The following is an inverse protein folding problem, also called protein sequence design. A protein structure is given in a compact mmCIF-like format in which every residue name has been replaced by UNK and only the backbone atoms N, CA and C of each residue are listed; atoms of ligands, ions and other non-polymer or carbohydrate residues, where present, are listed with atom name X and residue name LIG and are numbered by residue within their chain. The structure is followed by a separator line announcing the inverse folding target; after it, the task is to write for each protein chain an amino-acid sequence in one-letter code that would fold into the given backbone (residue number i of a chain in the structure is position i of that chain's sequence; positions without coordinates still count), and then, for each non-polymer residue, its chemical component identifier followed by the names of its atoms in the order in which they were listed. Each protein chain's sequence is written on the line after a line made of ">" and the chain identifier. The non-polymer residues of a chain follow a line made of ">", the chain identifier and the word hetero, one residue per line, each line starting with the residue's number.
data_IF_198323767197
#
_entry.id   IF_198323767197
#
_cell.length_a   1.000
_cell.length_b   1.000
_cell.length_c   1.000
_cell.angle_alpha   90.00
_cell.angle_beta   90.00
_cell.angle_gamma   90.00
#
_symmetry.space_group_name_H-M   'P 1'
#
loop_
_entity.id
_entity.type
_entity.pdbx_description
1 polymer ?
#
# COMPACT_ATOMS: atom_id res chain seq x y z
N UNK A 1 -9.60 -80.72 -5.77
CA UNK A 1 -8.46 -80.19 -5.60
C UNK A 1 -9.39 -78.42 -6.18
N UNK A 2 -9.28 -77.68 -5.31
CA UNK A 2 -9.99 -76.03 -5.65
C UNK A 2 -9.04 -75.26 -5.07
N UNK A 3 -8.20 -74.45 -6.06
CA UNK A 3 -7.77 -73.71 -6.33
C UNK A 3 -8.47 -71.86 -5.80
N UNK A 4 -8.10 -71.48 -4.70
CA UNK A 4 -8.97 -70.21 -4.32
C UNK A 4 -7.98 -69.19 -5.09
N UNK A 5 -8.81 -68.11 -6.01
CA UNK A 5 -7.70 -66.98 -6.64
C UNK A 5 -8.37 -65.86 -5.76
N UNK A 6 -7.31 -65.42 -5.32
CA UNK A 6 -7.45 -63.90 -4.25
C UNK A 6 -7.23 -63.34 -5.61
N UNK A 7 -8.23 -62.04 -5.66
CA UNK A 7 -8.20 -60.84 -6.32
C UNK A 7 -7.75 -59.65 -5.96
N UNK A 8 -6.62 -59.12 -5.85
CA UNK A 8 -6.07 -58.11 -5.36
C UNK A 8 -6.88 -56.66 -5.93
N UNK A 9 -7.87 -56.00 -5.48
CA UNK A 9 -8.43 -54.83 -5.56
C UNK A 9 -7.75 -53.98 -5.96
N UNK A 10 -6.40 -53.49 -6.75
CA UNK A 10 -5.56 -52.49 -6.72
C UNK A 10 -6.92 -51.18 -6.73
N UNK A 11 -7.04 -50.27 -5.94
CA UNK A 11 -7.59 -48.89 -5.30
C UNK A 11 -6.51 -47.59 -5.86
N UNK A 12 -6.69 -47.02 -7.27
CA UNK A 12 -5.99 -46.60 -8.34
C UNK A 12 -6.73 -45.16 -7.47
N UNK A 13 -6.21 -44.27 -6.09
CA UNK A 13 -6.08 -43.08 -5.78
C UNK A 13 -6.17 -42.05 -6.40
N UNK A 14 -7.08 -41.58 -7.38
CA UNK A 14 -6.54 -40.24 -8.35
C UNK A 14 -7.13 -39.00 -7.16
N UNK A 15 -5.57 -38.88 -7.07
CA UNK A 15 -5.59 -37.24 -6.44
C UNK A 15 -5.91 -36.49 -7.52
N UNK A 16 -6.96 -36.18 -7.34
CA UNK A 16 -7.75 -34.61 -7.76
C UNK A 16 -6.81 -33.70 -7.56
N UNK A 17 -6.00 -32.92 -8.11
CA UNK A 17 -5.85 -31.68 -8.01
C UNK A 17 -6.33 -30.83 -8.10
N UNK A 18 -7.15 -30.03 -7.55
CA UNK A 18 -8.24 -28.93 -7.87
C UNK A 18 -6.92 -27.97 -7.52
N UNK A 19 -7.32 -27.28 -9.32
CA UNK A 19 -6.41 -26.15 -9.32
C UNK A 19 -7.10 -24.71 -9.13
N UNK A 20 -6.98 -24.68 -7.47
CA UNK A 20 -7.13 -23.13 -7.20
C UNK A 20 -7.08 -21.91 -8.68
N UNK A 21 -7.66 -21.19 -8.90
CA UNK A 21 -6.64 -20.53 -10.20
C UNK A 21 -6.23 -19.64 -9.29
N UNK A 22 -5.08 -19.76 -10.12
CA UNK A 22 -3.60 -18.62 -9.90
C UNK A 22 -4.55 -17.68 -9.83
N UNK A 23 -3.99 -16.67 -8.79
CA UNK A 23 -4.10 -15.21 -8.98
C UNK A 23 -3.05 -14.43 -9.52
N UNK A 24 -3.72 -13.88 -10.83
CA UNK A 24 -2.48 -12.92 -11.18
C UNK A 24 -2.03 -11.95 -10.88
N UNK A 25 -1.06 -12.14 -10.91
CA UNK A 25 0.12 -11.02 -10.33
C UNK A 25 0.26 -9.60 -11.45
N UNK A 26 0.42 -8.42 -10.49
CA UNK A 26 0.62 -7.13 -10.73
C UNK A 26 1.27 -7.38 -12.39
N UNK A 27 2.47 -8.02 -11.96
CA UNK A 27 3.18 -7.82 -13.27
C UNK A 27 2.66 -8.87 -14.48
N UNK A 28 1.81 -9.86 -14.51
CA UNK A 28 1.04 -10.18 -15.27
C UNK A 28 0.21 -9.70 -15.96
N UNK A 29 -0.85 -8.89 -15.11
CA UNK A 29 -1.78 -7.91 -15.59
C UNK A 29 -1.21 -6.76 -16.44
N UNK A 30 -0.45 -6.00 -16.00
CA UNK A 30 0.48 -5.12 -16.56
C UNK A 30 1.03 -5.67 -18.62
N UNK A 31 1.80 -7.14 -18.27
CA UNK A 31 2.09 -7.55 -19.33
C UNK A 31 1.21 -7.90 -20.18
N UNK A 32 0.09 -8.65 -19.42
CA UNK A 32 -0.66 -8.83 -20.48
C UNK A 32 -2.19 -7.37 -21.01
N UNK A 33 -2.23 -6.76 -20.50
CA UNK A 33 -3.03 -5.61 -20.94
C UNK A 33 -2.17 -4.30 -21.33
N UNK A 34 -1.07 -3.79 -21.25
CA UNK A 34 -0.20 -2.64 -21.36
C UNK A 34 -0.65 -2.44 -23.12
N UNK A 35 -0.96 -3.54 -23.94
CA UNK A 35 -0.89 -3.31 -25.25
C UNK A 35 -2.66 -2.44 -25.86
N UNK A 36 -3.16 -2.73 -24.58
CA UNK A 36 -4.71 -2.38 -24.90
C UNK A 36 -4.89 -0.52 -24.13
N UNK A 37 -3.77 -0.72 -23.30
CA UNK A 37 -3.82 0.75 -22.40
C UNK A 37 -3.07 1.56 -23.70
N UNK A 38 -2.02 0.98 -24.10
CA UNK A 38 -1.32 2.10 -25.05
C UNK A 38 -2.40 2.27 -26.64
N UNK A 39 -2.88 1.07 -26.80
CA UNK A 39 -3.71 1.74 -28.04
C UNK A 39 -4.85 2.87 -27.52
N UNK A 40 -5.72 2.76 -26.55
CA UNK A 40 -6.66 3.44 -26.03
C UNK A 40 -6.16 5.02 -25.87
N UNK A 41 -4.89 4.85 -25.16
CA UNK A 41 -3.94 5.88 -24.98
C UNK A 41 -3.73 7.14 -26.78
N UNK A 42 -3.39 6.53 -27.92
CA UNK A 42 -3.45 6.37 -29.52
C UNK A 42 -4.71 6.94 -29.52
N UNK A 43 -5.96 6.37 -29.36
CA UNK A 43 -7.24 6.47 -29.82
C UNK A 43 -8.08 7.49 -28.65
N UNK A 44 -8.22 8.08 -27.84
CA UNK A 44 -8.10 8.63 -26.75
C UNK A 44 -7.96 9.25 -26.21
N UNK A 45 -6.66 9.85 -26.38
CA UNK A 45 -6.08 10.49 -26.02
C UNK A 45 -5.99 10.38 -24.21
N UNK A 46 -5.99 9.38 -23.64
CA UNK A 46 -6.04 9.51 -22.20
C UNK A 46 -4.77 8.54 -21.94
N UNK A 47 -3.32 8.90 -20.95
CA UNK A 47 -2.67 8.19 -20.32
C UNK A 47 -2.62 6.98 -20.17
N UNK A 48 -1.98 6.22 -21.10
CA UNK A 48 -1.70 4.27 -21.05
C UNK A 48 -1.19 4.26 -19.52
N UNK A 49 -0.68 5.08 -18.89
CA UNK A 49 0.10 4.75 -17.41
C UNK A 49 -1.60 5.08 -16.28
N UNK A 50 -2.45 6.26 -16.79
CA UNK A 50 -3.54 6.17 -16.18
C UNK A 50 -4.33 4.96 -15.81
N UNK A 51 -4.61 5.16 -17.64
CA UNK A 51 -5.40 3.88 -17.72
C UNK A 51 -5.05 2.23 -17.01
N UNK A 52 -4.13 2.14 -16.89
CA UNK A 52 -3.15 0.56 -16.42
C UNK A 52 -3.46 0.98 -15.11
N UNK A 53 -2.89 2.18 -14.50
CA UNK A 53 -3.31 2.33 -13.12
C UNK A 53 -4.43 2.12 -12.36
N UNK A 54 -5.75 3.12 -12.95
CA UNK A 54 -6.79 2.55 -12.75
C UNK A 54 -7.39 0.91 -12.84
N UNK A 55 -6.80 0.42 -13.91
CA UNK A 55 -7.03 -0.54 -14.17
C UNK A 55 -7.02 -2.15 -13.01
N UNK A 56 -5.72 -1.45 -12.62
CA UNK A 56 -5.20 -2.62 -11.35
C UNK A 56 -5.69 -2.36 -10.41
N UNK A 57 -6.19 -0.98 -9.89
CA UNK A 57 -6.56 -0.78 -8.72
C UNK A 57 -7.79 -1.52 -8.60
N UNK A 58 -8.52 -0.76 -9.39
CA UNK A 58 -10.39 -1.16 -9.46
C UNK A 58 -10.58 -2.85 -9.85
N UNK A 59 -9.56 -3.19 -10.49
CA UNK A 59 -9.58 -4.59 -10.97
C UNK A 59 -8.88 -5.58 -9.80
N UNK A 60 -9.00 -5.45 -8.71
CA UNK A 60 -7.61 -6.15 -7.34
C UNK A 60 -6.05 -6.84 -8.46
N UNK A 61 -5.35 -6.64 -9.59
CA UNK A 61 -4.99 -6.81 -10.79
C UNK A 61 -5.59 -7.90 -11.66
N UNK A 62 -6.79 -7.63 -11.93
CA UNK A 62 -7.62 -8.52 -12.06
C UNK A 62 -8.27 -9.78 -11.90
N UNK A 63 -8.20 -9.58 -10.60
CA UNK A 63 -8.80 -10.79 -9.50
C UNK A 63 -9.59 -10.75 -8.86
N UNK A 64 -10.47 -9.23 -8.70
CA UNK A 64 -11.95 -9.10 -8.76
C UNK A 64 -12.67 -9.65 -8.85
N UNK A 65 -13.88 -10.21 -8.51
CA UNK A 65 -15.05 -10.75 -9.06
C UNK A 65 -15.90 -9.94 -9.96
N UNK A 66 -15.33 -8.63 -10.39
CA UNK A 66 -16.15 -7.88 -11.56
C UNK A 66 -15.70 -8.07 -12.52
N UNK A 67 -13.78 -8.31 -12.67
CA UNK A 67 -13.29 -8.20 -13.56
C UNK A 67 -13.07 -9.73 -13.93
N UNK A 68 -12.69 -10.73 -13.22
CA UNK A 68 -12.18 -12.19 -13.38
C UNK A 68 -13.37 -12.80 -14.05
N UNK A 69 -14.97 -12.81 -13.51
CA UNK A 69 -16.23 -13.38 -13.68
C UNK A 69 -16.87 -12.46 -15.55
N UNK A 70 -17.03 -11.22 -15.05
CA UNK A 70 -17.85 -10.13 -15.84
C UNK A 70 -16.94 -8.89 -16.66
N UNK A 71 -15.54 -9.36 -16.89
CA UNK A 71 -14.53 -8.69 -17.58
C UNK A 71 -14.57 -6.87 -17.30
N UNK A 72 -15.31 -6.54 -16.17
CA UNK A 72 -15.15 -5.11 -15.87
C UNK A 72 -14.19 -5.09 -14.69
N UNK A 73 -13.03 -4.32 -15.46
CA UNK A 73 -12.28 -3.68 -14.65
C UNK A 73 -11.85 -2.94 -14.00
N UNK A 74 -12.94 -2.12 -14.75
CA UNK A 74 -12.75 -0.84 -13.62
C UNK A 74 -14.05 -0.04 -13.00
N UNK A 75 -15.08 -1.42 -12.49
CA UNK A 75 -15.81 -0.98 -11.59
C UNK A 75 -16.94 -0.28 -12.17
N UNK A 76 -16.98 -0.01 -13.59
CA UNK A 76 -18.42 0.87 -14.00
C UNK A 76 -19.45 -0.04 -13.60
N UNK A 77 -20.38 0.79 -13.09
CA UNK A 77 -21.68 1.17 -12.77
C UNK A 77 -22.59 1.10 -14.14
N UNK A 78 -23.94 0.59 -13.85
CA UNK A 78 -24.85 0.54 -14.85
C UNK A 78 -25.60 2.42 -14.31
N UNK A 79 -25.43 3.17 -15.63
CA UNK A 79 -26.18 3.83 -16.29
C UNK A 79 -27.42 3.57 -16.75
N UNK A 80 -28.73 5.39 -16.28
CA UNK A 80 -29.99 4.88 -17.10
C UNK A 80 -29.54 4.35 -19.17
N UNK A 81 -28.60 4.98 -19.53
CA UNK A 81 -28.32 4.82 -21.00
C UNK A 81 -27.33 3.03 -20.76
N UNK A 82 -27.59 2.73 -19.79
CA UNK A 82 -26.56 1.00 -20.19
C UNK A 82 -28.27 0.38 -20.53
N UNK A 83 -27.77 -0.16 -22.27
CA UNK A 83 -28.59 -1.27 -22.57
C UNK A 83 -28.01 -2.61 -22.90
N UNK A 84 -26.89 -2.85 -22.30
CA UNK A 84 -26.08 -4.00 -22.39
C UNK A 84 -26.15 -4.99 -21.21
N UNK A 85 -25.51 -6.06 -20.84
CA UNK A 85 -25.42 -7.22 -20.21
C UNK A 85 -25.32 -6.14 -18.77
N UNK A 86 -25.93 -6.91 -17.58
CA UNK A 86 -25.42 -6.06 -16.45
C UNK A 86 -25.65 -7.46 -15.38
N UNK A 87 -24.71 -6.94 -14.54
CA UNK A 87 -24.96 -8.17 -13.33
C UNK A 87 -25.20 -7.03 -11.65
N UNK A 88 -25.49 -7.92 -11.02
CA UNK A 88 -25.77 -7.20 -9.49
C UNK A 88 -24.81 -7.25 -8.42
N UNK A 89 -24.31 -6.83 -7.53
CA UNK A 89 -23.47 -7.03 -6.66
C UNK A 89 -23.78 -6.11 -5.26
N UNK A 90 -23.27 -6.52 -3.94
CA UNK A 90 -23.13 -5.52 -2.76
C UNK A 90 -21.53 -5.08 -2.99
N UNK A 91 -21.46 -3.47 -3.03
CA UNK A 91 -20.27 -2.63 -3.17
C UNK A 91 -20.29 -1.82 -1.93
N UNK A 92 -20.82 -0.43 -2.21
CA UNK A 92 -21.05 0.73 -1.55
C UNK A 92 -22.19 0.52 -1.17
N UNK A 93 -23.27 0.02 -1.69
CA UNK A 93 -24.46 -0.27 -1.63
C UNK A 93 -25.16 -1.84 -1.93
N UNK A 94 -26.37 -2.52 -1.24
CA UNK A 94 -26.82 -3.41 -1.43
C UNK A 94 -27.70 -3.54 -2.93
N UNK A 95 -27.29 -4.47 -3.70
CA UNK A 95 -27.73 -4.53 -5.36
C UNK A 95 -27.41 -3.75 -6.06
N UNK A 96 -26.11 -2.80 -6.16
CA UNK A 96 -25.68 -2.33 -7.00
C UNK A 96 -25.19 -2.76 -8.16
N UNK A 97 -25.92 -2.14 -9.64
CA UNK A 97 -25.88 -2.73 -10.94
C UNK A 97 -24.28 -2.24 -11.72
N UNK A 98 -23.46 -3.54 -12.08
CA UNK A 98 -22.42 -2.94 -12.71
C UNK A 98 -22.39 -3.38 -14.06
N UNK A 99 -22.14 -3.19 -15.42
CA UNK A 99 -21.74 -3.80 -16.68
C UNK A 99 -21.21 -4.95 -16.96
N UNK A 100 -21.76 -5.81 -17.73
CA UNK A 100 -20.77 -6.94 -18.26
C UNK A 100 -20.06 -6.71 -19.71
N UNK A 101 -19.21 -7.37 -19.67
CA UNK A 101 -18.77 -7.08 -21.03
C UNK A 101 -18.37 -8.23 -21.92
N UNK A 102 -18.22 -9.10 -23.31
CA UNK A 102 -17.56 -9.95 -23.53
C UNK A 102 -16.46 -10.08 -23.33
N UNK A 103 -15.38 -8.95 -23.44
CA UNK A 103 -14.11 -9.11 -23.44
C UNK A 103 -13.45 -8.04 -22.60
N UNK A 104 -12.27 -8.12 -22.29
CA UNK A 104 -11.73 -7.01 -21.23
C UNK A 104 -11.00 -5.75 -22.15
N UNK A 105 -11.25 -6.08 -23.21
CA UNK A 105 -11.31 -4.88 -24.19
C UNK A 105 -12.38 -3.81 -24.46
N UNK A 106 -13.32 -4.63 -24.58
CA UNK A 106 -14.94 -4.01 -24.38
C UNK A 106 -15.10 -2.84 -22.83
N UNK A 107 -14.22 -3.61 -21.88
CA UNK A 107 -14.07 -2.64 -20.68
C UNK A 107 -13.52 -1.14 -20.96
N UNK A 108 -12.11 -1.45 -21.42
CA UNK A 108 -11.46 -1.06 -21.60
C UNK A 108 -12.17 0.38 -22.63
N UNK A 109 -12.55 0.04 -23.56
CA UNK A 109 -13.14 1.05 -24.77
C UNK A 109 -14.27 1.64 -23.85
N UNK A 110 -15.52 0.89 -23.43
CA UNK A 110 -15.88 1.71 -22.54
C UNK A 110 -16.00 2.59 -21.30
N UNK A 111 -14.36 2.35 -20.59
CA UNK A 111 -13.72 3.05 -19.69
C UNK A 111 -13.18 4.29 -20.10
N UNK A 112 -12.69 4.16 -21.57
CA UNK A 112 -12.34 5.67 -22.19
C UNK A 112 -13.26 6.70 -22.79
N UNK A 113 -14.65 5.53 -23.11
CA UNK A 113 -15.65 6.32 -23.65
C UNK A 113 -16.39 7.13 -21.95
N UNK A 114 -15.98 6.44 -21.16
CA UNK A 114 -16.73 7.47 -19.70
C UNK A 114 -16.04 8.36 -19.28
N UNK A 115 -14.31 8.11 -19.40
CA UNK A 115 -13.57 9.40 -19.30
C UNK A 115 -13.84 10.70 -19.97
N UNK A 116 -14.74 10.11 -21.44
CA UNK A 116 -14.80 11.40 -22.18
C UNK A 116 -16.07 12.31 -21.44
N UNK A 117 -16.92 12.10 -21.01
CA UNK A 117 -18.04 12.40 -20.68
C UNK A 117 -17.36 13.75 -20.13
N UNK A 118 -18.28 15.05 -20.01
CA UNK A 118 -18.12 16.62 -20.38
C UNK A 118 -17.33 16.51 -18.92
N UNK A 119 -17.91 16.23 -17.80
CA UNK A 119 -17.18 16.53 -16.14
C UNK A 119 -15.44 16.39 -16.24
N UNK A 120 -15.16 15.65 -17.34
CA UNK A 120 -13.95 14.90 -17.37
C UNK A 120 -13.20 15.96 -18.25
N UNK A 121 -13.24 16.52 -19.35
CA UNK A 121 -13.18 17.80 -19.85
C UNK A 121 -11.49 18.29 -19.94
N UNK A 122 -11.84 18.65 -18.28
CA UNK A 122 -10.38 19.08 -18.03
C UNK A 122 -9.18 18.35 -17.88
N UNK A 123 -9.37 16.98 -17.63
CA UNK A 123 -7.99 16.24 -17.67
C UNK A 123 -7.23 16.26 -19.23
N UNK A 124 -8.25 16.43 -20.27
CA UNK A 124 -8.02 16.14 -21.80
C UNK A 124 -7.28 17.85 -22.38
N UNK A 125 -7.53 18.80 -20.94
CA UNK A 125 -6.46 20.19 -21.24
C UNK A 125 -5.16 19.96 -20.44
N UNK A 126 -4.83 18.75 -20.21
CA UNK A 126 -3.16 18.60 -19.66
C UNK A 126 -2.67 18.10 -20.77
N UNK A 127 -1.19 17.93 -20.24
CA UNK A 127 -0.07 17.41 -21.34
C UNK A 127 -0.62 15.57 -21.06
N UNK A 128 -0.39 15.25 -22.36
CA UNK A 128 -1.13 13.84 -22.31
C UNK A 128 -0.20 12.92 -21.53
N UNK A 129 1.11 13.35 -21.09
CA UNK A 129 2.11 12.40 -20.47
C UNK A 129 2.28 13.08 -19.05
N UNK A 130 1.01 14.05 -17.95
CA UNK A 130 1.29 14.40 -17.53
C UNK A 130 0.29 13.39 -16.60
N UNK A 131 0.80 11.91 -16.23
CA UNK A 131 -0.25 11.55 -15.26
C UNK A 131 -0.06 12.05 -14.03
N UNK A 132 0.31 12.61 -13.17
CA UNK A 132 0.49 13.25 -11.78
C UNK A 132 -0.88 14.23 -12.07
N UNK A 133 -0.75 15.10 -12.58
CA UNK A 133 -2.00 16.21 -12.81
C UNK A 133 -3.49 15.56 -13.36
N UNK A 134 -3.19 14.67 -14.05
CA UNK A 134 -4.41 13.76 -14.29
C UNK A 134 -4.89 13.00 -13.09
N UNK A 135 -4.24 12.63 -12.71
CA UNK A 135 -5.08 11.92 -11.24
C UNK A 135 -5.87 13.15 -10.22
N UNK A 136 -5.05 14.08 -10.37
CA UNK A 136 -5.04 14.87 -9.65
C UNK A 136 -6.91 15.55 -9.85
N UNK A 137 -6.51 15.67 -11.10
CA UNK A 137 -8.27 16.24 -11.98
C UNK A 137 -9.25 15.18 -12.35
N UNK A 138 -9.05 13.93 -12.20
CA UNK A 138 -9.71 12.85 -11.79
C UNK A 138 -10.14 12.71 -10.59
N UNK A 139 -9.63 13.16 -9.25
CA UNK A 139 -10.13 13.12 -8.44
C UNK A 139 -11.37 14.48 -8.08
N UNK A 140 -10.70 15.19 -8.42
CA UNK A 140 -11.37 16.67 -8.36
C UNK A 140 -12.77 16.88 -9.25
N UNK A 141 -12.63 15.96 -10.49
CA UNK A 141 -14.08 15.65 -11.37
C UNK A 141 -14.72 14.85 -10.11
N UNK A 142 -14.53 13.84 -9.72
CA UNK A 142 -15.33 13.01 -8.83
C UNK A 142 -15.30 11.68 -9.33
N UNK A 143 -14.13 11.15 -9.97
CA UNK A 143 -14.20 9.76 -9.95
C UNK A 143 -13.95 8.70 -9.05
N UNK A 144 -13.69 8.73 -7.63
CA UNK A 144 -13.63 8.54 -7.20
C UNK A 144 -14.14 9.47 -5.57
N UNK A 145 -14.74 8.62 -4.56
CA UNK A 145 -14.73 9.46 -3.16
C UNK A 145 -13.44 9.20 -2.44
N UNK A 146 -12.52 8.44 -2.69
CA UNK A 146 -11.47 7.98 -1.58
C UNK A 146 -10.33 9.50 -1.89
N UNK A 147 -10.41 10.38 -0.52
CA UNK A 147 -9.48 11.25 -0.95
C UNK A 147 -7.93 10.77 -1.29
N UNK A 148 -7.57 9.85 -0.88
CA UNK A 148 -6.45 9.23 -1.33
C UNK A 148 -6.14 9.05 -2.92
N UNK A 149 -7.20 8.71 -3.69
CA UNK A 149 -7.33 8.31 -5.26
C UNK A 149 -5.78 8.58 -5.62
N UNK A 150 -5.66 10.20 -5.97
CA UNK A 150 -4.77 10.77 -7.17
C UNK A 150 -3.59 9.82 -6.62
N UNK A 151 -2.76 9.75 -5.32
CA UNK A 151 -2.07 9.20 -4.86
C UNK A 151 -1.76 7.69 -5.10
N UNK A 152 -3.04 6.87 -4.96
CA UNK A 152 -3.07 5.07 -5.05
C UNK A 152 -2.31 5.52 -6.58
N UNK A 153 -3.25 6.07 -7.85
CA UNK A 153 -2.73 6.00 -9.06
C UNK A 153 -1.11 6.28 -9.35
N UNK A 154 -0.96 7.69 -8.78
CA UNK A 154 0.69 7.68 -8.85
C UNK A 154 1.67 6.79 -8.59
N UNK A 155 1.49 6.10 -7.45
CA UNK A 155 1.98 5.08 -6.98
C UNK A 155 1.92 4.16 -7.70
N UNK A 156 0.76 3.64 -8.17
CA UNK A 156 1.09 2.11 -9.23
C UNK A 156 1.63 2.49 -10.43
N UNK A 157 1.23 3.95 -11.02
CA UNK A 157 2.45 4.24 -12.12
C UNK A 157 3.80 4.12 -12.23
N UNK A 158 4.36 4.83 -10.87
CA UNK A 158 5.48 5.10 -10.48
C UNK A 158 6.41 3.33 -10.16
N UNK A 159 5.47 2.63 -9.35
CA UNK A 159 6.46 1.67 -8.69
C UNK A 159 6.25 0.72 -9.78
N UNK A 160 5.27 0.47 -10.99
CA UNK A 160 5.71 0.01 -12.25
C UNK A 160 5.57 0.47 -13.05
N UNK A 161 6.68 1.62 -13.13
CA UNK A 161 7.13 2.22 -14.48
C UNK A 161 6.19 2.61 -15.52
N UNK A 162 4.74 2.65 -15.03
CA UNK A 162 3.69 2.49 -16.38
C UNK A 162 4.02 3.47 -17.42
N UNK A 163 4.27 5.02 -16.65
CA UNK A 163 4.60 5.94 -17.90
C UNK A 163 5.72 5.70 -18.52
N UNK A 164 6.33 4.56 -18.67
CA UNK A 164 7.45 4.32 -20.16
C UNK A 164 5.97 3.64 -21.32
N UNK A 165 4.82 3.52 -21.02
CA UNK A 165 4.02 3.15 -21.84
C UNK A 165 3.38 4.24 -22.32
N UNK A 166 3.75 5.50 -21.76
CA UNK A 166 3.15 6.62 -22.14
C UNK A 166 3.57 7.08 -23.76
N UNK A 167 4.93 6.94 -23.44
CA UNK A 167 6.01 6.88 -24.38
C UNK A 167 6.23 6.29 -25.28
N UNK A 168 5.99 5.06 -25.33
CA UNK A 168 5.46 4.04 -26.47
C UNK A 168 4.90 4.01 -27.09
N UNK A 169 3.49 4.79 -26.39
CA UNK A 169 2.47 5.21 -26.87
C UNK A 169 2.64 6.73 -28.37
N UNK A 170 3.28 7.69 -27.80
CA UNK A 170 4.07 8.48 -28.81
C UNK A 170 4.80 8.29 -29.27
N UNK A 171 5.01 6.78 -29.37
CA UNK A 171 6.74 6.80 -30.64
C UNK A 171 7.93 6.90 -30.02
N UNK A 172 8.21 7.71 -29.15
CA UNK A 172 9.18 7.61 -28.13
C UNK A 172 9.73 6.43 -27.82
N UNK A 173 10.68 5.47 -28.70
CA UNK A 173 11.31 4.71 -28.51
C UNK A 173 12.86 4.94 -28.26
N UNK A 174 13.28 5.84 -27.43
CA UNK A 174 14.61 5.69 -26.83
C UNK A 174 14.64 5.86 -25.37
N UNK A 175 15.30 4.73 -24.53
CA UNK A 175 15.58 5.46 -22.93
C UNK A 175 16.54 6.17 -23.11
N UNK A 176 17.08 7.67 -23.31
CA UNK A 176 18.03 8.44 -23.27
C UNK A 176 16.93 9.95 -22.51
N UNK A 177 17.68 9.74 -21.14
CA UNK A 177 17.80 11.17 -20.18
C UNK A 177 16.53 12.26 -20.64
N UNK A 178 14.99 11.96 -19.91
CA UNK A 178 14.14 13.17 -19.99
C UNK A 178 14.42 13.60 -18.36
N UNK A 179 15.60 14.35 -17.87
CA UNK A 179 15.71 15.19 -16.83
C UNK A 179 14.49 16.41 -17.09
N UNK A 180 13.42 16.19 -16.87
CA UNK A 180 12.73 17.55 -16.75
C UNK A 180 12.13 17.71 -15.29
N UNK A 181 12.95 18.41 -14.03
CA UNK A 181 12.02 18.84 -13.03
C UNK A 181 11.15 19.66 -13.67
N UNK A 182 9.60 19.08 -13.64
CA UNK A 182 8.47 20.42 -13.64
C UNK A 182 8.71 20.36 -12.15
N UNK A 183 8.36 21.66 -11.92
CA UNK A 183 8.24 22.79 -10.77
C UNK A 183 6.77 22.55 -10.69
N UNK A 184 6.53 21.37 -9.59
CA UNK A 184 5.43 21.49 -9.69
C UNK A 184 5.12 22.51 -8.44
N UNK A 185 4.51 22.93 -8.27
CA UNK A 185 4.11 24.49 -7.09
C UNK A 185 3.26 23.71 -5.93
N UNK A 186 3.57 23.02 -5.30
CA UNK A 186 3.18 23.00 -3.29
C UNK A 186 1.76 23.39 -3.76
N UNK A 187 0.88 22.16 -3.41
CA UNK A 187 0.06 22.19 -2.18
C UNK A 187 0.00 21.00 -1.71
N UNK A 188 1.18 20.05 -1.96
CA UNK A 188 1.53 18.58 -0.98
C UNK A 188 2.84 18.73 -1.15
N UNK A 189 3.92 19.38 -0.68
CA UNK A 189 4.79 18.71 -0.11
C UNK A 189 4.57 18.03 0.88
N UNK A 190 5.90 17.20 1.62
CA UNK A 190 6.50 16.24 1.96
C UNK A 190 5.70 14.68 2.70
N UNK A 191 5.65 14.45 1.46
CA UNK A 191 5.76 12.98 2.25
C UNK A 191 6.49 12.15 1.10
N UNK A 192 7.50 11.85 1.26
CA UNK A 192 8.21 10.75 0.41
C UNK A 192 7.79 9.41 1.27
N UNK A 193 6.57 8.56 0.04
CA UNK A 193 6.06 7.80 0.12
C UNK A 193 6.23 6.84 -0.71
N UNK A 194 7.45 7.08 -1.14
CA UNK A 194 8.39 5.84 -2.45
C UNK A 194 9.34 5.07 -1.79
N UNK A 195 9.90 5.35 -0.51
CA UNK A 195 10.77 5.01 0.54
C UNK A 195 10.03 4.30 1.45
N UNK A 196 9.31 3.42 1.53
CA UNK A 196 9.15 2.63 2.64
C UNK A 196 10.10 1.88 3.68
N UNK A 197 10.23 2.78 4.65
CA UNK A 197 10.83 2.35 5.53
C UNK A 197 11.23 0.71 6.29
N UNK A 198 12.76 0.59 5.91
CA UNK A 198 13.25 -0.74 5.90
C UNK A 198 13.09 -1.24 7.52
N UNK A 199 11.88 -1.86 7.93
CA UNK A 199 11.49 -3.03 8.95
C UNK A 199 12.14 -3.39 9.81
N UNK A 200 13.16 -3.43 10.43
CA UNK A 200 14.02 -4.11 11.15
C UNK A 200 13.69 -4.72 12.81
N UNK A 201 14.58 -5.48 13.31
CA UNK A 201 13.47 -6.52 14.60
C UNK A 201 14.75 -6.25 15.96
N UNK A 202 13.91 -5.84 16.80
CA UNK A 202 14.88 -5.18 18.34
C UNK A 202 15.50 -6.50 18.61
N UNK A 203 16.43 -6.10 19.77
CA UNK A 203 16.72 -7.40 20.22
C UNK A 203 15.64 -8.20 21.20
N UNK A 204 14.49 -7.46 21.43
CA UNK A 204 13.36 -8.00 22.22
C UNK A 204 12.37 -8.13 21.36
N UNK A 205 12.29 -8.43 20.06
CA UNK A 205 11.87 -9.43 19.17
C UNK A 205 10.43 -8.71 19.14
N UNK A 206 10.79 -7.29 19.06
CA UNK A 206 9.68 -5.86 18.64
C UNK A 206 10.20 -5.49 16.53
N UNK A 207 9.24 -4.91 15.87
CA UNK A 207 9.35 -4.64 14.83
C UNK A 207 9.69 -2.89 14.96
N UNK A 208 10.76 -2.70 14.29
CA UNK A 208 10.67 -1.27 14.12
C UNK A 208 11.22 -0.59 13.15
N UNK A 209 11.06 0.57 13.20
CA UNK A 209 11.96 1.28 12.11
C UNK A 209 13.11 2.59 12.74
N UNK A 210 13.98 3.01 11.81
CA UNK A 210 14.79 4.21 12.23
C UNK A 210 13.49 5.45 11.16
N UNK A 211 13.76 6.42 12.36
CA UNK A 211 13.12 7.64 11.78
C UNK A 211 14.07 8.20 10.92
N UNK A 212 13.79 9.02 9.98
CA UNK A 212 14.13 10.33 9.26
C UNK A 212 14.08 11.67 10.18
N UNK A 213 15.09 12.70 9.99
CA UNK A 213 14.72 13.71 10.81
C UNK A 213 13.08 14.48 10.36
N UNK A 214 12.78 15.04 11.60
CA UNK A 214 11.19 15.63 11.55
C UNK A 214 10.08 14.64 11.49
N UNK A 215 10.23 13.69 10.74
CA UNK A 215 9.26 12.53 10.78
C UNK A 215 8.07 12.70 12.32
N UNK A 216 7.37 13.02 11.58
CA UNK A 216 5.76 12.81 12.58
C UNK A 216 5.26 11.74 12.77
N UNK A 217 4.22 11.12 14.12
CA UNK A 217 3.30 9.78 13.35
C UNK A 217 2.76 9.85 12.70
N UNK A 218 2.01 10.69 12.42
CA UNK A 218 0.90 10.76 10.88
C UNK A 218 1.90 10.24 9.67
N UNK A 219 2.98 10.80 9.53
CA UNK A 219 3.65 10.86 8.48
C UNK A 219 4.76 9.46 8.14
N UNK A 220 4.83 8.76 9.71
CA UNK A 220 5.34 7.60 9.25
C UNK A 220 4.05 6.96 9.25
N UNK A 221 3.16 6.69 10.14
CA UNK A 221 1.65 5.96 9.63
C UNK A 221 1.12 5.58 8.23
N UNK A 222 1.47 7.41 7.73
CA UNK A 222 0.93 6.74 6.21
C UNK A 222 1.93 6.67 5.50
N UNK A 223 3.58 6.40 5.66
CA UNK A 223 4.28 5.52 5.08
C UNK A 223 4.07 3.96 4.72
N UNK A 224 3.45 3.49 6.34
CA UNK A 224 3.61 2.27 6.61
C UNK A 224 2.42 1.67 6.07
N UNK A 225 1.25 2.01 6.06
CA UNK A 225 -0.10 1.75 5.85
C UNK A 225 -0.69 1.66 7.72
N UNK A 226 -0.54 2.11 8.36
CA UNK A 226 -0.77 2.19 9.92
C UNK A 226 -1.37 3.44 10.79
N UNK A 227 -2.01 3.01 11.53
CA UNK A 227 -3.41 3.99 12.08
C UNK A 227 -2.22 4.95 12.94
N UNK A 228 -2.12 6.75 12.55
CA UNK A 228 -1.21 7.37 13.46
C UNK A 228 -1.54 7.35 14.78
N UNK A 229 -2.82 6.56 15.24
CA UNK A 229 -2.65 6.22 16.86
C UNK A 229 -2.16 5.14 17.09
N UNK A 230 -1.82 4.32 16.26
CA UNK A 230 -0.62 3.09 16.80
C UNK A 230 0.68 3.84 16.77
N UNK A 231 1.36 4.12 16.05
CA UNK A 231 2.89 4.49 16.22
C UNK A 231 3.07 5.44 17.50
N UNK A 232 1.72 6.88 17.88
CA UNK A 232 1.54 7.34 19.05
C UNK A 232 1.60 6.68 20.09
N UNK A 233 0.66 5.41 20.26
CA UNK A 233 0.43 4.76 21.60
C UNK A 233 1.64 3.58 21.56
N UNK A 234 2.29 3.16 20.91
CA UNK A 234 3.78 2.23 20.78
C UNK A 234 5.17 2.45 21.12
N UNK A 235 4.89 4.28 20.66
CA UNK A 235 6.37 4.57 20.83
C UNK A 235 6.15 5.77 22.50
N UNK A 236 5.30 5.88 23.07
CA UNK A 236 4.29 6.75 24.11
C UNK A 236 4.85 8.50 23.51
N UNK A 237 4.23 8.99 22.41
CA UNK A 237 4.25 10.00 21.82
C UNK A 237 2.89 10.84 21.56
N UNK A 238 2.80 11.75 21.65
CA UNK A 238 1.96 12.67 21.43
C UNK A 238 1.74 13.25 19.82
N UNK A 239 0.94 13.78 19.32
CA UNK A 239 0.44 14.12 17.90
C UNK A 239 1.42 15.10 17.46
N UNK A 240 2.11 15.73 18.11
CA UNK A 240 2.96 16.84 17.79
C UNK A 240 4.31 16.43 17.81
N UNK A 241 4.51 15.35 18.29
CA UNK A 241 5.81 14.81 18.55
C UNK A 241 6.69 14.52 17.04
N UNK A 242 7.98 14.92 17.62
CA UNK A 242 8.57 15.01 15.95
C UNK A 242 10.06 14.07 16.32
N UNK A 243 10.52 13.36 15.45
CA UNK A 243 11.40 12.38 15.52
C UNK A 243 12.47 12.37 14.84
N UNK A 244 13.96 12.51 15.82
CA UNK A 244 15.38 12.73 15.10
C UNK A 244 15.73 11.56 14.46
N UNK A 245 16.66 12.33 13.47
CA UNK A 245 17.21 11.43 12.44
C UNK A 245 17.48 10.36 13.33
N UNK A 246 17.38 8.52 12.99
CA UNK A 246 18.14 7.35 13.57
C UNK A 246 17.29 7.23 15.34
N UNK A 247 15.96 7.87 15.31
CA UNK A 247 15.38 7.59 16.19
C UNK A 247 14.58 6.13 16.10
N UNK A 248 14.38 5.15 16.88
CA UNK A 248 13.99 4.09 16.80
C UNK A 248 12.25 4.05 17.05
N UNK A 249 11.32 3.87 15.67
CA UNK A 249 10.07 3.62 15.88
C UNK A 249 9.30 2.68 16.70
N UNK A 250 8.58 1.61 17.01
CA UNK A 250 8.16 0.77 17.07
C UNK A 250 6.86 0.48 16.37
N UNK A 251 7.07 -0.40 15.49
CA UNK A 251 5.36 -0.58 14.83
C UNK A 251 4.69 -1.61 15.80
N UNK A 252 4.96 -1.95 17.00
CA UNK A 252 4.40 -2.50 17.68
C UNK A 252 4.59 -2.47 18.91
N UNK A 253 3.52 -2.78 20.13
CA UNK A 253 3.61 -2.96 21.72
C UNK A 253 5.17 -3.14 22.08
N UNK A 254 5.72 -1.97 23.02
CA UNK A 254 7.08 -2.08 23.74
C UNK A 254 7.09 -3.48 24.37
N UNK A 255 7.75 -4.43 25.24
CA UNK A 255 7.41 -5.47 26.12
C UNK A 255 7.38 -4.43 27.62
N UNK A 256 7.03 -6.01 29.14
CA UNK A 256 7.18 -5.07 29.69
C UNK A 256 8.49 -5.13 30.73
N UNK A 257 9.13 -5.86 29.76
CA UNK A 257 10.47 -6.18 30.60
C UNK A 257 11.88 -6.08 29.08
N UNK A 258 12.82 -5.71 29.39
CA UNK A 258 14.44 -5.38 27.98
C UNK A 258 14.93 -7.18 28.23
N UNK A 259 15.49 -7.02 27.02
CA UNK A 259 16.21 -8.72 26.74
C UNK A 259 17.60 -7.97 27.84
N UNK A 260 18.12 -7.01 27.87
CA UNK A 260 18.97 -6.71 29.39
C UNK A 260 18.81 -6.72 30.42
N UNK A 261 19.60 -7.17 31.48
CA UNK A 261 19.00 -6.66 33.06
C UNK A 261 19.05 -5.64 33.46
N UNK A 262 19.98 -4.37 33.40
CA UNK A 262 20.27 -3.36 33.69
C UNK A 262 20.55 -2.05 32.47
N UNK A 263 20.29 -0.67 32.64
CA UNK A 263 21.16 -0.16 31.94
C UNK A 263 21.81 0.62 32.94
N UNK A 264 22.92 1.67 32.92
CA UNK A 264 23.26 2.59 33.17
C UNK A 264 23.55 3.92 32.58
N UNK A 265 22.30 4.96 33.07
CA UNK A 265 22.21 6.46 33.13
C UNK A 265 23.23 7.08 32.03
N UNK A 266 22.85 7.37 30.77
CA UNK A 266 24.01 8.22 30.48
C UNK A 266 23.43 9.46 30.65
N UNK A 267 24.40 11.07 30.66
CA UNK A 267 24.16 12.18 30.50
C UNK A 267 23.41 12.56 29.30
N UNK A 268 22.16 13.45 29.83
CA UNK A 268 21.21 14.07 29.07
C UNK A 268 20.03 13.09 28.84
N UNK A 269 20.23 11.32 28.99
CA UNK A 269 19.58 10.62 28.35
C UNK A 269 17.93 10.38 29.82
N UNK A 270 17.04 10.55 29.09
CA UNK A 270 15.56 10.54 29.15
C UNK A 270 15.05 8.79 29.79
N UNK A 271 14.16 8.95 30.40
CA UNK A 271 12.90 7.69 30.48
C UNK A 271 12.80 7.31 28.98
N UNK A 272 12.63 7.84 27.98
CA UNK A 272 11.77 7.87 26.40
C UNK A 272 12.87 7.48 26.02
N UNK A 273 14.74 7.30 25.99
CA UNK A 273 15.22 7.01 25.50
C UNK A 273 15.69 5.53 25.69
N UNK A 274 15.55 5.48 26.96
CA UNK A 274 16.31 3.92 27.44
C UNK A 274 15.02 3.31 26.94
N UNK A 275 13.54 3.60 26.79
CA UNK A 275 12.85 3.40 26.49
C UNK A 275 12.78 2.78 25.37
N UNK A 276 12.66 3.69 24.14
CA UNK A 276 13.14 3.60 22.78
C UNK A 276 14.37 2.36 22.70
N UNK A 277 15.68 3.09 23.07
CA UNK A 277 16.73 1.51 22.76
C UNK A 277 16.39 0.39 23.25
N UNK A 278 15.56 -0.06 24.36
CA UNK A 278 15.33 -1.24 24.78
C UNK A 278 14.25 -2.18 24.60
N UNK A 279 13.18 -0.96 23.66
CA UNK A 279 11.66 -1.70 23.76
C UNK A 279 11.06 -1.96 24.78
N UNK A 280 10.99 -1.60 26.32
CA UNK A 280 10.39 -1.32 27.11
C UNK A 280 9.52 -0.46 27.58
N UNK A 281 8.45 -0.82 27.91
CA UNK A 281 7.37 0.43 28.21
C UNK A 281 7.91 1.21 29.34
N UNK A 282 7.96 2.77 28.86
CA UNK A 282 8.00 3.71 30.07
C UNK A 282 7.68 3.00 31.44
N UNK A 283 6.55 3.07 31.54
CA UNK A 283 5.70 2.39 32.83
C UNK A 283 6.26 1.80 33.39
N UNK A 284 6.73 0.87 32.66
CA UNK A 284 7.45 -0.76 33.27
C UNK A 284 8.79 -0.07 33.73
N UNK A 285 9.92 0.52 33.51
CA UNK A 285 10.95 1.28 33.50
C UNK A 285 10.82 1.72 35.05
N UNK A 286 9.61 2.58 35.47
CA UNK A 286 9.47 3.65 36.15
C UNK A 286 8.74 2.26 37.46
N UNK A 287 7.83 1.59 37.16
CA UNK A 287 8.04 0.39 38.29
C UNK A 287 8.65 -0.55 38.76
N UNK A 288 9.86 -0.53 37.95
CA UNK A 288 11.02 -1.69 37.87
C UNK A 288 11.66 -0.97 39.33
N UNK A 289 12.05 0.43 39.29
CA UNK A 289 12.90 0.78 40.06
C UNK A 289 12.41 2.28 41.21
N UNK A 290 10.89 2.01 41.07
CA UNK A 290 10.00 2.81 42.31
C UNK A 290 10.36 3.99 41.80
N UNK A 291 10.37 4.68 41.00
CA UNK A 291 10.60 5.88 40.35
C UNK A 291 9.09 6.88 40.07
N UNK A 292 9.17 7.94 40.82
CA UNK A 292 8.08 8.93 40.39
C UNK A 292 7.61 8.97 38.48
N UNK A 293 6.38 9.44 38.76
CA UNK A 293 6.02 9.43 36.86
C UNK A 293 6.73 10.94 36.90
N UNK A 294 7.80 11.15 35.78
CA UNK A 294 8.86 12.31 35.73
C UNK A 294 9.63 12.81 36.27
N UNK A 295 10.49 11.57 37.07
CA UNK A 295 11.52 11.80 37.77
C UNK A 295 12.71 11.88 36.36
N UNK A 296 13.40 12.98 36.91
CA UNK A 296 14.90 13.00 36.02
C UNK A 296 15.88 12.04 36.40
N UNK A 297 16.22 11.67 35.60
CA UNK A 297 17.52 10.68 35.70
C UNK A 297 18.87 11.03 36.50
N UNK A 298 19.36 10.57 36.87
CA UNK A 298 20.59 10.85 37.30
C UNK A 298 21.49 10.04 36.40
N UNK A 299 22.67 10.79 36.37
CA UNK A 299 23.87 10.01 34.94
C UNK A 299 24.44 8.64 36.42
N UNK A 300 24.68 7.62 35.90
CA UNK A 300 25.76 7.26 36.33
C UNK A 300 24.70 5.93 37.56
N UNK A 301 23.45 6.35 37.32
CA UNK A 301 21.76 5.49 37.99
C UNK A 301 21.74 4.35 37.43
N UNK A 302 21.93 3.07 38.03
CA UNK A 302 21.69 1.97 37.12
C UNK A 302 19.90 1.71 37.49
N UNK A 303 19.40 1.20 36.21
CA UNK A 303 18.08 1.23 36.15
C UNK A 303 17.83 -0.59 35.68
N UNK A 304 17.03 -1.05 36.51
CA UNK A 304 16.47 -2.17 36.16
C UNK A 304 15.32 -2.11 35.22
N UNK A 305 15.40 -3.28 34.48
CA UNK A 305 15.16 -3.35 32.81
C UNK A 305 13.99 -4.75 33.09
N UNK A 306 14.20 -5.49 34.16
CA UNK A 306 13.74 -6.90 34.47
C UNK A 306 13.53 -6.91 35.86
N UNK A 307 12.56 -7.64 36.52
CA UNK A 307 12.95 -8.25 38.03
C UNK A 307 13.39 -9.05 38.28
N UNK A 308 13.78 -10.24 36.86
CA UNK A 308 14.63 -11.20 37.36
C UNK A 308 15.91 -11.20 36.23
N UNK A 309 16.53 -11.13 36.79
CA UNK A 309 17.86 -10.97 35.88
C UNK A 309 18.22 -12.58 35.18
N UNK A 310 18.80 -12.23 33.97
CA UNK A 310 18.88 -13.45 33.21
C UNK A 310 20.28 -14.08 33.90
N UNK A 311 20.05 -15.65 33.78
CA UNK A 311 21.53 -15.98 34.12
C UNK A 311 22.34 -15.88 33.18
N UNK A 312 23.50 -15.33 33.30
CA UNK A 312 24.71 -15.77 32.69
C UNK A 312 25.24 -16.81 32.28
#
# INVERSE_FOLDING_TARGET
>A
MIRHLILLAIVALSFTTSSLGQRMTRAEYIKKYKGLAIKNMRDHKIPASITLAQGLLESDDGNSKLASKYNNHFGIKCHSSWTGKKTYKDDDAKKECFRVYPTVQDSYNDHSAFLHKSRYAKCFELEITDYKNWALELKKAGYATNPKYPQLLIVIIEENELYKYDKEALGETNPAKTNQEVLVSNEFDDIDYYNKPIVRQSKNNIKYIEASEGDTPKRIADKLDMGPWQIRKYNDVDKGFRFSSGDIVYLQPKRNKAAANFHEVKPDETVWDISQQYGIKIKSIYKLNDLPRNSNLVPGQKLKLRKKPLKN
#
